data_IF_490654136844
#
_entry.id   IF_490654136844
#
_cell.length_a   1.000
_cell.length_b   1.000
_cell.length_c   1.000
_cell.angle_alpha   90.00
_cell.angle_beta   90.00
_cell.angle_gamma   90.00
#
_symmetry.space_group_name_H-M   'P 1'
#
loop_
_entity.id
_entity.type
_entity.pdbx_description
1 polymer ?
#
# COMPACT_ATOMS: atom_id res chain seq x y z
N UNK A 1 -18.95 -21.82 7.49
CA UNK A 1 -19.55 -21.91 6.17
C UNK A 1 -17.93 -21.24 5.40
N UNK A 2 -17.85 -22.27 4.33
CA UNK A 2 -16.69 -22.11 3.67
C UNK A 2 -17.19 -21.29 2.91
N UNK A 3 -16.60 -19.90 2.59
CA UNK A 3 -16.74 -19.02 1.50
C UNK A 3 -17.05 -19.39 0.26
N UNK A 4 -18.07 -19.59 -0.05
CA UNK A 4 -18.07 -20.16 -1.98
C UNK A 4 -17.57 -19.24 -2.61
N UNK A 5 -17.13 -17.93 -2.59
CA UNK A 5 -16.21 -16.72 -3.85
C UNK A 5 -14.41 -17.71 -3.41
N UNK A 6 -13.90 -17.90 -1.86
CA UNK A 6 -12.38 -18.87 -1.74
C UNK A 6 -12.58 -19.91 -2.35
N UNK A 7 -13.41 -20.85 -2.95
CA UNK A 7 -14.19 -22.11 -3.56
C UNK A 7 -14.02 -21.39 -4.87
N UNK A 8 -14.55 -20.84 -5.45
CA UNK A 8 -14.57 -20.70 -7.41
C UNK A 8 -13.45 -19.69 -7.29
N UNK A 9 -12.62 -19.08 -7.09
CA UNK A 9 -11.39 -18.57 -7.10
C UNK A 9 -10.14 -19.64 -7.17
N UNK A 10 -10.34 -20.52 -6.08
CA UNK A 10 -9.18 -21.84 -5.96
C UNK A 10 -9.25 -22.77 -7.48
N UNK A 11 -10.84 -22.69 -8.06
CA UNK A 11 -10.58 -23.38 -9.13
C UNK A 11 -9.95 -22.94 -10.77
N UNK A 12 -10.34 -21.17 -10.00
CA UNK A 12 -9.84 -20.81 -11.97
C UNK A 12 -7.83 -20.50 -11.70
N UNK A 13 -7.59 -20.66 -10.48
CA UNK A 13 -6.16 -19.79 -10.19
C UNK A 13 -5.47 -21.41 -10.48
N UNK A 14 -4.30 -21.30 -11.39
CA UNK A 14 -3.10 -22.36 -11.26
C UNK A 14 -2.77 -22.57 -10.50
N UNK A 15 -2.76 -23.64 -9.88
CA UNK A 15 -1.57 -24.00 -8.25
C UNK A 15 -0.08 -23.60 -8.44
N UNK A 16 0.71 -23.59 -9.81
CA UNK A 16 2.00 -23.47 -9.92
C UNK A 16 2.05 -22.44 -10.92
N UNK A 17 2.87 -21.56 -10.88
CA UNK A 17 3.15 -20.90 -8.97
C UNK A 17 2.81 -20.52 -8.29
N UNK A 18 3.41 -20.55 -7.09
CA UNK A 18 2.76 -20.09 -6.01
C UNK A 18 2.46 -18.76 -5.46
N UNK A 19 0.87 -17.96 -5.12
CA UNK A 19 1.26 -16.69 -5.08
C UNK A 19 1.52 -16.24 -3.95
N UNK A 20 2.54 -15.00 -3.51
CA UNK A 20 3.25 -14.61 -2.45
C UNK A 20 2.85 -12.90 -2.12
N UNK A 21 2.26 -12.36 -1.00
CA UNK A 21 1.91 -11.31 -1.06
C UNK A 21 3.76 -10.62 -0.18
N UNK A 22 4.09 -9.64 -0.61
CA UNK A 22 4.96 -8.73 0.11
C UNK A 22 5.28 -8.02 1.03
N UNK A 23 3.88 -8.29 1.85
CA UNK A 23 3.36 -7.07 2.03
C UNK A 23 2.69 -7.15 3.63
N UNK A 24 2.84 -6.64 4.72
CA UNK A 24 2.31 -6.72 6.07
C UNK A 24 0.92 -5.72 6.06
N UNK A 25 0.09 -4.91 5.07
CA UNK A 25 -0.94 -4.33 5.06
C UNK A 25 -2.18 -4.79 5.07
N UNK A 26 -2.95 -4.91 5.88
CA UNK A 26 -4.23 -5.73 6.41
C UNK A 26 -5.60 -5.16 4.87
N UNK A 27 -4.93 -4.13 4.15
CA UNK A 27 -6.27 -3.89 3.22
C UNK A 27 -5.41 -3.96 2.20
N UNK A 28 -4.35 -4.39 2.03
CA UNK A 28 -4.14 -5.48 0.50
C UNK A 28 -4.22 -6.91 0.54
N UNK A 29 -3.71 -6.90 1.60
CA UNK A 29 -4.71 -8.39 1.96
C UNK A 29 -5.90 -8.71 2.12
N UNK A 30 -7.20 -7.60 2.09
CA UNK A 30 -8.27 -7.64 2.35
C UNK A 30 -8.73 -7.91 1.19
N UNK A 31 -8.20 -6.57 -0.18
CA UNK A 31 -8.19 -6.54 -1.49
C UNK A 31 -7.78 -7.63 -2.44
N UNK A 32 -6.69 -8.79 -2.24
CA UNK A 32 -6.95 -9.92 -2.55
C UNK A 32 -7.37 -11.16 -2.00
N UNK A 33 -8.17 -11.39 -0.89
CA UNK A 33 -8.94 -12.18 -0.74
C UNK A 33 -10.29 -11.65 -1.11
N UNK A 34 -10.64 -10.58 -0.88
CA UNK A 34 -12.18 -10.31 -2.14
C UNK A 34 -12.06 -10.43 -3.58
N UNK A 35 -10.99 -10.70 -4.18
CA UNK A 35 -10.40 -10.82 -5.64
C UNK A 35 -10.65 -12.27 -5.44
N UNK A 36 -10.54 -13.23 -4.59
CA UNK A 36 -10.51 -14.58 -4.11
C UNK A 36 -9.22 -14.97 -5.44
N UNK A 37 -8.30 -14.30 -4.84
CA UNK A 37 -6.03 -14.86 -5.07
C UNK A 37 -6.22 -15.52 -3.77
N UNK A 38 -5.96 -16.92 -4.04
CA UNK A 38 -5.01 -17.77 -3.34
C UNK A 38 -3.47 -17.24 -2.80
N UNK A 39 -3.28 -16.40 -1.86
CA UNK A 39 -2.17 -16.48 -1.47
C UNK A 39 -1.29 -16.55 -0.12
N UNK A 40 -0.02 -16.39 -0.11
CA UNK A 40 0.65 -16.50 1.56
C UNK A 40 0.92 -15.20 1.32
N UNK A 41 1.09 -14.91 3.11
CA UNK A 41 1.61 -13.79 2.54
C UNK A 41 3.11 -13.97 3.46
N UNK A 42 3.93 -13.17 3.31
CA UNK A 42 5.60 -12.57 3.51
C UNK A 42 5.40 -11.59 3.68
N UNK A 43 5.85 -10.68 4.80
CA UNK A 43 6.28 -9.34 4.29
C UNK A 43 7.62 -8.98 4.55
N UNK A 44 8.08 -8.09 3.18
CA UNK A 44 9.63 -7.65 2.96
C UNK A 44 10.16 -7.00 4.17
N UNK A 45 11.66 -7.47 4.30
CA UNK A 45 12.03 -6.38 5.36
C UNK A 45 12.96 -4.75 5.11
N UNK A 46 12.35 -4.13 3.87
CA UNK A 46 12.87 -2.77 3.15
C UNK A 46 12.35 -2.18 4.35
N UNK A 47 13.69 -0.99 4.55
CA UNK A 47 13.69 0.42 5.02
C UNK A 47 13.15 1.14 4.39
N UNK A 48 11.95 1.37 4.26
CA UNK A 48 11.33 2.08 3.72
C UNK A 48 11.54 3.51 3.51
N UNK A 49 12.39 4.05 4.72
CA UNK A 49 12.33 5.31 5.27
C UNK A 49 13.84 5.42 4.74
N UNK A 50 15.15 4.51 4.99
CA UNK A 50 16.06 4.96 3.99
C UNK A 50 15.89 4.86 2.65
N UNK A 51 15.20 4.26 2.17
CA UNK A 51 14.74 4.58 0.45
C UNK A 51 14.50 5.87 0.64
N UNK A 52 13.51 6.21 0.94
CA UNK A 52 13.04 7.63 0.66
C UNK A 52 14.23 8.85 1.22
N UNK A 53 15.11 8.45 2.11
CA UNK A 53 15.94 9.60 2.51
C UNK A 53 17.08 9.33 0.99
N UNK A 54 17.31 8.28 1.14
CA UNK A 54 18.31 8.03 -0.48
C UNK A 54 18.19 9.04 -1.78
N UNK A 55 16.45 8.93 -1.85
CA UNK A 55 15.98 9.63 -3.20
C UNK A 55 16.45 10.76 -3.04
N UNK A 56 15.30 11.18 -1.73
CA UNK A 56 15.98 13.05 -1.47
C UNK A 56 17.07 13.60 -1.63
N UNK A 57 18.20 12.60 -1.61
CA UNK A 57 19.58 13.18 -1.30
C UNK A 57 20.16 13.47 -3.32
N UNK A 58 19.57 12.60 -3.65
CA UNK A 58 20.49 12.66 -5.24
C UNK A 58 19.83 14.05 -5.80
N UNK A 59 18.91 15.09 -5.22
CA UNK A 59 18.38 16.13 -5.74
C UNK A 59 17.47 15.81 -7.00
N UNK A 60 17.18 14.69 -7.04
CA UNK A 60 15.97 14.65 -8.29
C UNK A 60 14.42 14.66 -7.95
N UNK A 61 13.65 15.57 -8.65
CA UNK A 61 12.42 16.00 -8.36
C UNK A 61 11.61 14.29 -8.62
N UNK A 62 11.49 13.26 -7.36
CA UNK A 62 10.91 12.23 -7.68
C UNK A 62 9.68 12.18 -7.39
N UNK A 63 9.27 12.06 -8.70
CA UNK A 63 7.80 12.00 -8.28
C UNK A 63 7.06 10.68 -7.62
N UNK A 64 5.89 10.99 -6.58
CA UNK A 64 5.64 10.12 -5.42
C UNK A 64 4.98 8.65 -5.99
N UNK A 65 4.56 9.14 -7.63
CA UNK A 65 4.22 7.31 -8.18
C UNK A 65 5.48 6.53 -8.03
N UNK A 66 7.03 7.51 -8.88
CA UNK A 66 8.23 6.37 -9.24
C UNK A 66 8.71 6.18 -7.87
N UNK A 67 8.66 6.81 -6.40
CA UNK A 67 8.58 6.13 -5.32
C UNK A 67 7.79 4.98 -4.96
N UNK A 68 6.95 5.04 -4.98
CA UNK A 68 5.83 3.72 -4.83
C UNK A 68 6.15 2.91 -5.90
N UNK A 69 6.83 2.69 -6.88
CA UNK A 69 7.04 1.92 -8.07
C UNK A 69 8.15 1.32 -7.33
N UNK A 70 9.29 2.58 -6.81
CA UNK A 70 10.30 2.01 -6.77
C UNK A 70 10.50 0.70 -5.56
N UNK A 71 9.95 1.16 -4.21
CA UNK A 71 9.18 0.49 -3.22
C UNK A 71 8.54 -0.42 -3.47
N UNK A 72 8.06 -0.95 -4.23
CA UNK A 72 6.71 -2.26 -4.52
C UNK A 72 7.56 -2.88 -5.42
N UNK A 73 8.98 -2.65 -6.19
CA UNK A 73 9.77 -3.52 -6.66
C UNK A 73 10.69 -4.14 -5.81
N UNK A 74 11.10 -3.15 -5.15
CA UNK A 74 12.33 -3.40 -4.07
C UNK A 74 11.40 -4.62 -2.66
N UNK A 75 10.30 -4.68 -2.64
CA UNK A 75 9.46 -5.29 -1.55
C UNK A 75 9.33 -6.70 -2.50
N UNK A 76 8.56 -6.97 -3.27
CA UNK A 76 8.74 -8.13 -4.44
C UNK A 76 10.12 -8.80 -4.28
N UNK A 77 11.17 -7.62 -5.31
CA UNK A 77 12.48 -8.94 -5.02
C UNK A 77 13.02 -9.22 -4.23
N UNK A 78 13.29 -8.35 -3.05
CA UNK A 78 13.70 -9.33 -1.34
C UNK A 78 13.00 -10.81 -1.31
N UNK A 79 11.70 -10.53 -1.27
CA UNK A 79 11.37 -11.83 -1.37
C UNK A 79 11.10 -12.74 -2.29
N UNK A 80 11.12 -12.31 -3.26
CA UNK A 80 11.66 -12.73 -4.74
C UNK A 80 12.11 -14.00 -4.68
N UNK A 81 13.54 -13.78 -4.32
CA UNK A 81 14.87 -13.72 -4.37
C UNK A 81 15.11 -15.11 -3.01
N UNK A 82 14.29 -14.84 -1.94
CA UNK A 82 14.17 -15.96 -0.84
C UNK A 82 13.41 -16.97 -1.03
N UNK A 83 12.38 -16.91 -2.15
CA UNK A 83 11.18 -17.78 -2.90
C UNK A 83 10.93 -17.79 -4.33
N UNK A 84 12.07 -18.54 -5.10
CA UNK A 84 12.67 -18.04 -6.70
C UNK A 84 11.87 -18.85 -7.12
N UNK A 85 10.58 -20.05 -6.91
CA UNK A 85 9.58 -20.58 -7.14
C UNK A 85 8.28 -19.90 -7.49
N UNK A 86 7.86 -19.14 -6.99
CA UNK A 86 7.02 -18.04 -6.47
C UNK A 86 6.66 -17.19 -7.02
N UNK A 87 5.21 -16.37 -7.46
CA UNK A 87 5.08 -15.05 -7.79
C UNK A 87 4.95 -14.33 -6.83
N UNK A 88 5.42 -13.17 -6.86
CA UNK A 88 5.53 -12.19 -5.98
C UNK A 88 5.01 -11.15 -5.85
N UNK A 89 4.55 -10.76 -5.29
CA UNK A 89 3.61 -9.66 -5.60
C UNK A 89 3.96 -8.87 -4.41
N UNK A 90 4.58 -7.45 -5.03
CA UNK A 90 4.71 -6.39 -3.66
C UNK A 90 4.07 -5.07 -4.35
N UNK A 91 3.84 -4.42 -3.23
CA UNK A 91 3.01 -3.82 -3.46
C UNK A 91 3.08 -1.88 -2.92
N UNK A 92 3.40 -0.90 -3.07
CA UNK A 92 3.37 0.55 -2.09
C UNK A 92 1.88 1.37 -2.50
N UNK A 93 2.03 2.49 -1.77
CA UNK A 93 0.94 3.36 -1.77
C UNK A 93 1.62 4.76 -0.82
N UNK A 94 1.19 5.82 -2.12
CA UNK A 94 1.92 7.17 -1.44
C UNK A 94 0.52 8.37 -1.76
N UNK A 95 0.52 8.66 -0.63
CA UNK A 95 -0.28 10.15 -0.87
C UNK A 95 0.45 11.35 -0.88
N UNK A 96 -0.32 11.72 -2.14
CA UNK A 96 0.47 13.43 -2.60
C UNK A 96 -0.41 14.51 -1.91
N UNK A 97 -0.10 15.58 -1.70
CA UNK A 97 -0.77 16.81 -1.10
C UNK A 97 -0.17 18.28 -1.13
N UNK A 98 -0.41 18.71 -2.08
CA UNK A 98 0.30 20.07 -2.61
C UNK A 98 1.95 18.85 -2.96
N UNK A 99 2.51 20.14 -2.50
CA UNK A 99 4.26 19.86 -2.70
C UNK A 99 4.95 18.88 -2.13
N UNK A 100 4.32 17.81 -1.17
CA UNK A 100 4.69 16.96 -0.28
C UNK A 100 3.84 15.24 -0.41
N UNK A 101 4.43 14.92 0.00
CA UNK A 101 4.01 13.53 0.68
C UNK A 101 3.66 13.42 2.05
N UNK A 102 2.50 12.54 2.46
CA UNK A 102 1.98 12.35 3.72
C UNK A 102 2.49 11.09 3.81
N UNK A 103 3.16 11.09 5.13
CA UNK A 103 3.22 9.57 5.56
C UNK A 103 1.96 8.83 6.69
N UNK A 104 2.08 7.28 7.01
CA UNK A 104 1.73 7.31 8.05
C UNK A 104 1.19 7.86 9.50
N UNK A 105 0.11 8.36 9.83
CA UNK A 105 0.29 9.04 11.39
C UNK A 105 1.30 7.97 12.21
N UNK A 106 1.82 8.81 13.08
CA UNK A 106 2.24 7.70 14.18
C UNK A 106 1.66 7.65 15.35
N UNK A 107 0.59 8.33 15.80
CA UNK A 107 -0.45 8.50 16.49
C UNK A 107 -1.88 9.31 16.16
N UNK A 108 -2.66 9.25 17.20
CA UNK A 108 -4.06 10.09 16.98
C UNK A 108 -4.31 11.13 16.73
N UNK A 109 -3.16 12.30 17.29
CA UNK A 109 -3.01 12.90 17.12
C UNK A 109 -2.28 13.38 15.86
N UNK A 110 -1.41 13.40 15.37
CA UNK A 110 -1.17 13.22 14.15
C UNK A 110 -2.09 12.60 12.34
N UNK A 111 -3.12 11.83 13.12
CA UNK A 111 -3.89 11.35 12.99
C UNK A 111 -5.09 12.40 12.34
N UNK A 112 -5.38 13.22 13.90
CA UNK A 112 -6.77 14.11 13.78
C UNK A 112 -5.77 15.38 12.63
N UNK A 113 -4.64 15.62 12.59
CA UNK A 113 -3.99 16.16 12.10
C UNK A 113 -3.89 16.59 10.83
N UNK A 114 -3.45 15.40 9.93
CA UNK A 114 -4.09 15.14 8.82
C UNK A 114 -5.12 14.93 8.30
N UNK A 115 -6.47 14.97 8.65
CA UNK A 115 -7.76 14.27 8.46
C UNK A 115 -7.90 15.78 8.49
N UNK A 116 -7.51 17.14 9.63
CA UNK A 116 -8.14 18.60 9.21
C UNK A 116 -7.27 19.35 8.02
N UNK A 117 -6.06 18.96 7.47
CA UNK A 117 -5.64 19.16 6.61
C UNK A 117 -5.62 18.69 5.36
N UNK A 118 -6.30 17.68 5.48
CA UNK A 118 -6.66 17.11 3.97
C UNK A 118 -8.78 17.61 3.89
N UNK A 119 -8.64 18.35 4.62
CA UNK A 119 -10.25 18.40 4.83
C UNK A 119 -10.68 19.20 3.74
N UNK A 120 -11.60 19.22 3.37
CA UNK A 120 -11.79 20.57 1.64
C UNK A 120 -11.58 20.39 0.95
N UNK A 121 -9.99 19.37 1.01
CA UNK A 121 -9.29 19.66 -0.56
C UNK A 121 -8.75 18.17 -0.53
N UNK A 122 -7.77 18.60 -2.30
CA UNK A 122 -7.52 17.72 -3.03
C UNK A 122 -6.54 17.06 -3.01
N UNK A 123 -6.42 15.31 -2.90
CA UNK A 123 -5.17 15.23 -2.62
C UNK A 123 -4.86 14.00 -3.74
N UNK A 124 -3.93 13.35 -4.15
CA UNK A 124 -3.53 12.26 -4.73
C UNK A 124 -2.77 10.86 -4.42
N UNK A 125 -3.65 9.81 -4.48
CA UNK A 125 -2.80 8.64 -4.43
C UNK A 125 -2.37 8.14 -5.38
N UNK A 126 -0.99 7.48 -5.62
CA UNK A 126 -0.25 6.54 -6.63
C UNK A 126 0.07 5.50 -5.62
N UNK A 127 -0.79 4.15 -6.21
CA UNK A 127 -0.64 3.42 -5.71
C UNK A 127 0.08 1.92 -7.03
N UNK A 128 1.08 1.68 -6.95
CA UNK A 128 1.88 0.89 -7.46
C UNK A 128 1.89 -0.40 -6.99
N UNK A 129 2.37 -1.55 -7.60
CA UNK A 129 1.89 -3.04 -7.91
C UNK A 129 3.11 -3.44 -8.81
N UNK A 130 3.60 -4.67 -7.98
CA UNK A 130 4.85 -5.26 -8.94
C UNK A 130 4.99 -6.91 -8.73
N UNK A 131 5.09 -7.68 -9.93
CA UNK A 131 5.62 -8.34 -9.93
C UNK A 131 6.61 -9.27 -9.97
N UNK A 132 7.44 -10.05 -9.25
CA UNK A 132 8.80 -10.17 -9.28
C UNK A 132 8.82 -12.46 -9.27
N UNK A 133 9.67 -12.66 -9.87
CA UNK A 133 10.02 -14.23 -9.54
C UNK A 133 11.36 -14.13 -9.39
N UNK A 134 11.99 -15.53 -8.28
CA UNK A 134 13.34 -15.36 -8.64
C UNK A 134 14.26 -14.51 -8.80
N UNK A 135 13.91 -13.30 -8.26
CA UNK A 135 14.28 -11.64 -7.88
C UNK A 135 14.86 -11.08 -9.10
N UNK A 136 13.59 -11.67 -10.40
CA UNK A 136 13.45 -10.48 -11.54
C UNK A 136 12.26 -10.15 -11.42
N UNK A 137 12.16 -9.15 -11.92
CA UNK A 137 11.55 -7.85 -12.35
C UNK A 137 10.26 -9.09 -13.31
N UNK A 138 8.94 -8.95 -13.09
CA UNK A 138 8.39 -9.48 -14.56
C UNK A 138 7.08 -8.46 -14.83
N UNK A 139 6.65 -7.81 -13.91
CA UNK A 139 5.73 -6.85 -14.33
C UNK A 139 5.72 -5.57 -13.30
N UNK A 140 5.46 -4.56 -13.99
CA UNK A 140 5.15 -3.26 -12.87
C UNK A 140 3.77 -2.15 -13.46
N UNK A 141 2.69 -1.69 -12.71
CA UNK A 141 1.60 -0.76 -12.76
C UNK A 141 1.76 0.33 -11.63
N UNK A 142 1.27 1.30 -11.77
CA UNK A 142 1.40 2.52 -11.29
C UNK A 142 -0.22 3.35 -11.45
N UNK A 143 -0.82 3.31 -10.50
CA UNK A 143 -2.36 3.89 -11.36
C UNK A 143 -2.29 5.41 -9.80
N UNK A 144 -3.20 6.14 -10.12
CA UNK A 144 -3.49 7.49 -9.43
C UNK A 144 -4.86 7.23 -9.32
N UNK A 145 -5.32 7.76 -7.92
CA UNK A 145 -6.44 8.05 -8.12
C UNK A 145 -6.56 9.54 -6.93
N UNK A 146 -7.72 10.42 -7.98
CA UNK A 146 -7.31 12.22 -7.31
C UNK A 146 -8.52 11.92 -6.10
N UNK A 147 -8.60 12.62 -5.14
CA UNK A 147 -9.28 12.20 -4.38
C UNK A 147 -9.40 13.53 -3.48
N UNK A 148 -11.10 13.82 -3.19
CA UNK A 148 -11.56 15.16 -2.39
C UNK A 148 -11.99 14.85 -1.24
N UNK A 149 -11.18 15.60 -0.46
CA UNK A 149 -11.68 14.96 1.10
C UNK A 149 -13.17 15.97 1.08
N UNK A 150 -13.96 15.29 2.08
CA UNK A 150 -15.10 15.99 2.61
C UNK A 150 -15.00 17.30 3.41
N UNK A 151 -15.69 18.60 3.56
CA UNK A 151 -15.19 19.69 4.07
C UNK A 151 -16.36 18.89 5.86
N UNK A 152 -15.79 18.47 6.47
CA UNK A 152 -16.19 17.87 7.85
C UNK A 152 -15.92 18.75 9.40
N UNK A 153 -16.54 19.15 10.59
CA UNK A 153 -15.96 19.47 11.55
C UNK A 153 -15.21 18.97 11.88
N UNK A 154 -14.48 19.58 13.22
CA UNK A 154 -13.50 18.67 14.15
C UNK A 154 -13.70 17.81 14.85
N UNK A 155 -15.51 18.24 15.33
CA UNK A 155 -15.79 16.71 16.02
C UNK A 155 -16.35 16.12 15.67
N UNK A 156 -16.60 15.86 14.11
CA UNK A 156 -16.68 14.74 13.01
C UNK A 156 -15.35 13.73 13.19
N UNK A 157 -14.10 14.47 12.91
CA UNK A 157 -12.99 14.15 13.25
C UNK A 157 -12.64 12.82 14.97
N UNK A 158 -13.04 13.59 15.67
CA UNK A 158 -13.13 13.00 16.94
C UNK A 158 -13.83 11.90 16.93
N UNK A 159 -14.97 12.18 16.48
CA UNK A 159 -15.86 11.02 16.64
C UNK A 159 -15.29 9.64 15.70
N UNK A 160 -15.03 9.85 14.51
CA UNK A 160 -14.54 9.09 13.63
C UNK A 160 -13.48 8.59 13.98
N UNK A 161 -12.41 9.25 14.61
CA UNK A 161 -11.41 8.35 15.51
C UNK A 161 -11.49 7.26 16.22
N UNK A 162 -12.78 7.92 16.84
CA UNK A 162 -13.02 7.18 17.94
C UNK A 162 -13.49 6.03 17.75
N UNK A 163 -14.37 5.73 16.50
CA UNK A 163 -15.14 4.67 15.55
C UNK A 163 -13.94 3.44 14.89
N UNK A 164 -13.13 4.14 14.39
CA UNK A 164 -12.11 3.68 13.38
C UNK A 164 -11.14 3.17 13.93
N UNK A 165 -10.44 3.49 15.44
CA UNK A 165 -9.76 3.10 16.07
C UNK A 165 -8.23 3.51 15.63
N UNK A 166 -7.61 2.18 16.19
CA UNK A 166 -5.72 2.23 16.00
C UNK A 166 -5.63 1.83 14.02
N UNK A 167 -7.12 1.39 13.44
CA UNK A 167 -6.64 1.14 11.94
C UNK A 167 -6.48 2.47 11.18
N UNK A 168 -6.19 3.68 11.56
CA UNK A 168 -5.92 4.94 11.54
C UNK A 168 -4.93 5.26 10.93
N UNK A 169 -4.12 4.63 11.93
CA UNK A 169 -2.75 4.62 11.98
C UNK A 169 -1.57 3.50 10.90
N UNK A 170 -2.93 2.92 10.23
CA UNK A 170 -2.04 1.63 9.42
C UNK A 170 -2.35 2.44 7.82
N UNK A 171 -2.89 3.75 7.22
CA UNK A 171 -3.13 4.01 6.16
C UNK A 171 -2.53 5.46 6.34
N UNK A 172 -2.00 6.00 5.03
CA UNK A 172 -1.89 6.91 4.84
C UNK A 172 -3.23 7.88 4.80
N UNK A 173 -3.29 9.00 5.13
CA UNK A 173 -4.11 10.02 5.43
C UNK A 173 -5.26 9.51 6.16
N UNK A 174 -4.87 8.61 7.31
CA UNK A 174 -5.67 8.44 8.22
C UNK A 174 -7.07 7.48 7.97
N UNK A 175 -7.47 7.35 6.90
CA UNK A 175 -8.58 6.53 6.26
C UNK A 175 -8.61 5.40 5.42
#
# INVERSE_FOLDING_TARGET
>A
MTDVASSIAAGMQAQTPGVVLASASPARVAVLRSAGVAFTQKPASVDERSVHAALQKEGELTLPGDIAELLAITKATEVSTGDPDALVIGADQMLAFEDRTLEKPVDFDAARNQLLELRGNTHVLHSAVCLCRGGQHVWTHVDTATMMMRDFSPEFVGRYLSVAGASVLTSVGAY
#
